data_IF_597431718104
#
_entry.id   IF_597431718104
#
_cell.length_a   1.000
_cell.length_b   1.000
_cell.length_c   1.000
_cell.angle_alpha   90.00
_cell.angle_beta   90.00
_cell.angle_gamma   90.00
#
_symmetry.space_group_name_H-M   'P 1'
#
loop_
_entity.id
_entity.type
_entity.pdbx_description
1 polymer ?
#
# COMPACT_ATOMS: atom_id res chain seq x y z
N UNK A 1 -6.13 8.04 -11.47
CA UNK A 1 -6.90 6.98 -11.65
C UNK A 1 -7.88 7.22 -10.45
N UNK A 2 -9.09 6.46 -10.68
CA UNK A 2 -9.96 6.47 -9.62
C UNK A 2 -9.23 5.74 -8.13
N UNK A 3 -9.19 5.46 -7.15
CA UNK A 3 -9.18 4.99 -6.41
C UNK A 3 -9.35 3.52 -6.58
N UNK A 4 -8.80 2.68 -5.42
CA UNK A 4 -9.08 1.65 -5.52
C UNK A 4 -9.54 0.85 -4.14
N UNK A 5 -10.72 -0.26 -4.04
CA UNK A 5 -11.35 -0.48 -3.04
C UNK A 5 -9.76 -1.34 -1.96
N UNK A 6 -10.23 -1.08 -0.69
CA UNK A 6 -9.15 -1.81 0.54
C UNK A 6 -9.09 -3.36 0.11
N UNK A 7 -9.65 -3.83 -0.28
CA UNK A 7 -9.94 -5.44 -0.63
C UNK A 7 -8.78 -5.66 -1.50
N UNK A 8 -8.53 -4.50 -2.43
CA UNK A 8 -7.31 -4.89 -3.89
C UNK A 8 -5.70 -4.26 -3.05
N UNK A 9 -5.76 -3.26 -1.78
CA UNK A 9 -4.48 -3.52 -0.77
C UNK A 9 -3.82 -4.17 -0.34
N UNK A 10 -5.28 -4.87 0.37
CA UNK A 10 -4.85 -5.69 1.71
C UNK A 10 -3.76 -6.80 1.70
N UNK A 11 -3.95 -7.32 0.20
CA UNK A 11 -2.98 -8.72 0.14
C UNK A 11 -1.47 -8.01 -0.05
N UNK A 12 -1.26 -7.29 -0.70
CA UNK A 12 -0.17 -6.67 -0.48
C UNK A 12 0.65 -5.80 0.40
N UNK A 13 -0.50 -5.52 1.54
CA UNK A 13 -0.02 -4.59 2.89
C UNK A 13 0.41 -5.79 3.29
N UNK A 14 -0.24 -7.31 3.40
CA UNK A 14 -0.33 -8.89 4.28
C UNK A 14 0.81 -9.26 4.06
N UNK A 15 0.98 -9.27 2.54
CA UNK A 15 2.32 -9.66 1.93
C UNK A 15 3.18 -9.20 2.10
N UNK A 16 3.49 -7.91 2.40
CA UNK A 16 4.59 -7.04 2.68
C UNK A 16 5.07 -7.20 4.71
N UNK A 17 4.35 -7.75 5.11
CA UNK A 17 4.24 -7.67 6.47
C UNK A 17 5.24 -9.05 6.66
N UNK A 18 4.37 -9.65 5.96
CA UNK A 18 5.06 -11.73 5.91
C UNK A 18 6.64 -11.67 5.59
N UNK A 19 7.34 -10.26 5.12
CA UNK A 19 8.91 -10.17 4.22
C UNK A 19 9.61 -9.52 5.41
N UNK A 20 9.15 -7.97 5.94
CA UNK A 20 9.53 -7.48 7.09
C UNK A 20 8.61 -6.97 8.27
N UNK A 21 9.60 -6.95 9.23
CA UNK A 21 8.50 -6.22 10.10
C UNK A 21 8.37 -4.44 10.38
N UNK A 22 9.20 -3.72 9.41
CA UNK A 22 8.47 -2.42 9.25
C UNK A 22 8.71 -1.97 7.89
N UNK A 23 7.70 -1.54 7.03
CA UNK A 23 7.62 -1.49 5.62
C UNK A 23 7.55 0.38 5.17
N UNK A 24 7.99 0.20 4.13
CA UNK A 24 8.40 1.99 3.46
C UNK A 24 7.82 1.90 2.22
N UNK A 25 7.07 2.78 2.26
CA UNK A 25 6.87 2.92 0.46
C UNK A 25 6.94 2.21 -0.66
N UNK A 26 8.30 2.26 -0.62
CA UNK A 26 9.32 1.44 -1.31
C UNK A 26 8.54 -0.40 -1.81
N UNK A 27 8.86 -0.59 -0.51
CA UNK A 27 8.69 -2.13 0.04
C UNK A 27 7.22 -2.55 -0.72
N UNK A 28 5.92 -1.60 -0.53
CA UNK A 28 4.99 -2.04 -1.21
C UNK A 28 4.82 -2.01 -2.85
N UNK A 29 5.29 -1.15 -3.78
CA UNK A 29 5.67 -0.62 -4.87
C UNK A 29 6.41 -1.70 -4.93
N UNK A 30 7.28 -2.44 -4.66
CA UNK A 30 8.12 -3.55 -4.71
C UNK A 30 7.58 -5.07 -5.04
N UNK A 31 6.71 -5.37 -3.96
CA UNK A 31 5.56 -6.01 -4.13
C UNK A 31 4.50 -5.82 -5.00
N UNK A 32 4.01 -4.62 -5.51
CA UNK A 32 2.86 -4.62 -6.62
C UNK A 32 3.52 -5.23 -7.63
N UNK A 33 4.66 -4.46 -8.17
CA UNK A 33 5.68 -5.25 -9.42
C UNK A 33 5.98 -6.89 -9.23
N UNK A 34 6.41 -7.38 -8.16
CA UNK A 34 5.78 -8.63 -8.02
C UNK A 34 4.32 -9.17 -8.47
N UNK A 35 3.57 -8.99 -7.85
CA UNK A 35 2.63 -9.31 -7.81
C UNK A 35 1.57 -8.76 -9.01
N UNK A 36 1.65 -7.97 -10.10
CA UNK A 36 1.16 -7.24 -11.00
C UNK A 36 -0.54 -7.02 -10.97
N UNK A 37 -0.26 -6.50 -9.97
CA UNK A 37 -1.43 -5.48 -9.58
C UNK A 37 -1.94 -4.40 -10.43
N UNK A 38 -3.00 -3.37 -10.08
CA UNK A 38 -3.76 -2.99 -11.18
C UNK A 38 -3.10 -1.16 -11.04
N UNK A 39 -2.69 -0.66 -11.73
CA UNK A 39 -2.32 0.53 -11.34
C UNK A 39 -2.79 1.46 -10.27
N UNK A 40 -4.01 1.32 -10.34
CA UNK A 40 -4.74 2.48 -9.57
C UNK A 40 -4.06 1.71 -7.99
N UNK A 41 -3.99 0.59 -7.72
CA UNK A 41 -3.11 0.30 -6.19
C UNK A 41 -1.57 0.45 -6.31
N UNK A 42 -0.95 1.04 -7.79
CA UNK A 42 0.34 1.00 -7.95
C UNK A 42 0.52 2.63 -7.54
N UNK A 43 -0.20 3.19 -8.04
CA UNK A 43 -0.76 4.73 -7.79
C UNK A 43 -0.88 5.01 -6.06
N UNK A 44 -2.11 4.11 -5.66
CA UNK A 44 -2.29 4.72 -4.36
C UNK A 44 -1.41 4.40 -3.27
N UNK A 45 -0.42 3.52 -3.45
CA UNK A 45 1.27 3.31 -2.96
C UNK A 45 2.21 4.12 -3.31
N UNK A 46 2.13 4.38 -4.29
CA UNK A 46 3.16 5.73 -4.91
C UNK A 46 2.61 6.68 -4.39
N UNK A 47 1.50 6.96 -4.13
CA UNK A 47 1.04 8.37 -3.04
C UNK A 47 1.44 8.72 -1.70
N UNK A 48 2.10 7.31 -1.30
CA UNK A 48 2.21 7.97 0.32
C UNK A 48 3.39 8.50 0.81
N UNK A 49 3.69 9.10 1.57
CA UNK A 49 4.56 9.63 1.90
C UNK A 49 6.37 8.89 2.05
N UNK A 50 6.91 8.47 1.26
CA UNK A 50 8.55 8.22 1.04
C UNK A 50 9.35 8.27 2.56
N UNK A 51 9.21 9.29 3.18
CA UNK A 51 9.35 9.41 5.04
C UNK A 51 9.21 8.65 5.77
N UNK A 52 7.87 8.37 5.39
CA UNK A 52 6.76 6.97 6.88
C UNK A 52 7.23 5.98 6.49
N UNK A 53 7.38 5.03 7.76
CA UNK A 53 7.58 3.81 8.38
C UNK A 53 6.54 3.07 8.79
N UNK A 54 5.76 2.37 8.32
CA UNK A 54 4.30 1.49 8.73
C UNK A 54 5.41 0.40 9.42
N UNK A 55 4.56 -0.22 10.81
CA UNK A 55 4.82 -0.79 11.41
C UNK A 55 3.56 -1.97 11.94
N UNK A 56 2.19 -1.51 10.86
CA UNK A 56 1.37 -2.65 10.96
C UNK A 56 0.67 -2.50 10.01
N UNK A 57 -0.58 -3.33 9.41
CA UNK A 57 -1.57 -3.20 8.23
C UNK A 57 -2.56 -2.17 8.40
N UNK A 58 -2.80 -2.43 9.76
CA UNK A 58 -3.69 -0.42 9.98
C UNK A 58 -3.10 0.46 9.88
N UNK A 59 -2.18 0.68 10.39
CA UNK A 59 -1.15 2.30 9.72
C UNK A 59 -0.89 2.28 8.37
N UNK A 60 -0.76 1.62 7.52
CA UNK A 60 -0.79 1.45 6.45
C UNK A 60 -2.11 1.81 5.48
N UNK A 61 -2.99 1.30 6.04
CA UNK A 61 -4.54 1.56 5.63
C UNK A 61 -4.89 2.76 6.22
N UNK A 62 -4.56 3.23 7.24
CA UNK A 62 -4.96 4.60 8.00
C UNK A 62 -4.38 5.68 6.85
N UNK A 63 -2.72 5.28 6.50
CA UNK A 63 -2.35 6.19 5.45
C UNK A 63 -2.60 6.08 4.24
N UNK A 64 -3.22 5.15 3.83
CA UNK A 64 -3.38 5.17 2.24
C UNK A 64 -5.31 5.72 2.10
N UNK A 65 -5.67 5.72 3.65
CA UNK A 65 -7.12 6.53 3.84
C UNK A 65 -6.53 7.94 3.66
N UNK A 66 -5.72 8.81 4.52
CA UNK A 66 -5.14 9.81 4.37
C UNK A 66 -4.67 10.49 3.19
N UNK A 67 -4.28 9.52 2.59
CA UNK A 67 -3.56 10.10 1.05
C UNK A 67 -4.95 10.18 0.07
N UNK A 68 -6.54 9.75 0.99
CA UNK A 68 -7.54 9.32 -0.57
C UNK A 68 -7.04 8.45 -1.33
N UNK A 69 -6.22 7.86 -1.31
CA UNK A 69 -6.00 6.41 -1.97
C UNK A 69 -7.21 5.31 -2.33
N UNK A 70 -8.09 5.57 -0.93
CA UNK A 70 -9.25 4.40 -0.41
C UNK A 70 -10.45 4.62 -1.82
N UNK A 71 -11.24 4.10 -2.51
CA UNK A 71 -12.57 4.45 -2.70
C UNK A 71 -13.33 3.95 -1.56
N UNK A 72 -14.33 4.92 -1.16
CA UNK A 72 -15.03 5.51 -0.42
C UNK A 72 -16.01 4.18 -0.75
#
# INVERSE_FOLDING_TARGET
>A
MPPAPWSDYQPIVEHTFTLTQEASRADFIEVCYASKVSDEVVDGFDSLDGRLTFRSIEQAKEALQAAGALAT
#
